data_IF_609320965667
#
_entry.id   IF_609320965667
#
_cell.length_a   1.000
_cell.length_b   1.000
_cell.length_c   1.000
_cell.angle_alpha   90.00
_cell.angle_beta   90.00
_cell.angle_gamma   90.00
#
_symmetry.space_group_name_H-M   'P 1'
#
loop_
_entity.id
_entity.type
_entity.pdbx_description
1 polymer ?
#
# COMPACT_ATOMS: atom_id res chain seq x y z
N UNK A 1 -5.93 -30.69 -8.29
CA UNK A 1 -6.67 -29.97 -8.74
C UNK A 1 -6.70 -28.82 -7.89
N UNK A 2 -6.05 -27.20 -8.72
CA UNK A 2 -5.98 -26.06 -7.51
C UNK A 2 -7.45 -25.80 -7.97
N UNK A 3 -8.42 -25.19 -6.37
CA UNK A 3 -9.58 -24.66 -6.69
C UNK A 3 -9.04 -23.35 -7.08
N UNK A 4 -9.26 -22.68 -8.06
CA UNK A 4 -9.81 -21.19 -7.82
C UNK A 4 -10.78 -20.57 -7.48
N UNK A 5 -10.69 -20.41 -5.95
CA UNK A 5 -11.39 -19.16 -5.15
C UNK A 5 -11.90 -17.95 -5.87
N UNK A 6 -12.78 -17.93 -6.37
CA UNK A 6 -13.48 -16.97 -7.06
C UNK A 6 -13.41 -15.22 -5.88
N UNK A 7 -13.24 -15.63 -4.53
CA UNK A 7 -13.08 -14.51 -3.15
C UNK A 7 -12.49 -15.21 -2.37
N UNK A 8 -11.39 -14.77 -1.58
CA UNK A 8 -10.65 -14.90 -0.42
C UNK A 8 -11.58 -14.21 1.02
N UNK A 9 -11.63 -15.03 1.84
CA UNK A 9 -11.95 -13.83 2.82
C UNK A 9 -10.75 -13.13 3.14
N UNK A 10 -10.93 -12.49 4.37
CA UNK A 10 -9.94 -11.27 4.88
C UNK A 10 -8.65 -11.76 6.02
N UNK A 11 -8.87 -13.27 6.26
CA UNK A 11 -7.99 -13.59 7.04
C UNK A 11 -7.22 -14.50 5.82
N UNK A 12 -7.85 -15.01 4.49
CA UNK A 12 -7.15 -16.13 3.39
C UNK A 12 -6.04 -14.44 2.58
N UNK A 13 -6.57 -13.66 2.47
CA UNK A 13 -5.82 -12.27 1.50
C UNK A 13 -4.71 -11.76 2.77
N UNK A 14 -4.71 -12.21 3.73
CA UNK A 14 -4.08 -11.56 4.78
C UNK A 14 -2.79 -12.42 4.86
N UNK A 15 -3.05 -13.52 4.52
CA UNK A 15 -1.85 -14.59 4.35
C UNK A 15 -1.35 -14.18 3.54
N UNK A 16 -2.26 -14.65 2.57
CA UNK A 16 -1.75 -14.46 0.80
C UNK A 16 -1.17 -13.31 0.55
N UNK A 17 -1.06 -12.13 1.68
CA UNK A 17 -0.30 -10.62 0.99
C UNK A 17 0.78 -11.02 1.84
N UNK A 18 1.14 -11.91 3.16
CA UNK A 18 1.96 -11.66 4.55
C UNK A 18 1.65 -10.45 4.89
N UNK A 19 0.10 -10.23 5.08
CA UNK A 19 0.13 -9.19 6.16
C UNK A 19 0.24 -9.70 7.87
N UNK A 20 0.73 -8.56 8.60
CA UNK A 20 0.94 -8.79 9.95
C UNK A 20 -0.16 -9.35 10.16
N UNK A 21 -1.59 -9.31 10.07
CA UNK A 21 -2.80 -9.67 11.34
C UNK A 21 -4.24 -9.29 9.97
N UNK A 22 -5.22 -10.27 10.20
CA UNK A 22 -6.30 -9.76 9.54
C UNK A 22 -6.78 -8.22 9.73
N UNK A 23 -6.85 -8.07 11.02
CA UNK A 23 -7.12 -7.26 11.67
C UNK A 23 -6.79 -5.44 11.03
N UNK A 24 -5.38 -5.82 10.88
CA UNK A 24 -4.87 -4.34 9.28
C UNK A 24 -5.20 -4.52 8.18
N UNK A 25 -5.56 -5.42 7.58
CA UNK A 25 -6.25 -5.54 6.15
C UNK A 25 -7.39 -5.16 6.42
N UNK A 26 -8.46 -5.33 7.57
CA UNK A 26 -9.25 -4.81 7.67
C UNK A 26 -9.63 -3.11 7.58
N UNK A 27 -8.90 -3.06 8.59
CA UNK A 27 -8.50 -1.58 8.72
C UNK A 27 -8.08 -1.30 7.58
N UNK A 28 -7.26 -1.75 6.62
CA UNK A 28 -7.44 -0.87 5.31
C UNK A 28 -7.90 -0.86 4.14
N UNK A 29 -8.85 -2.06 4.17
CA UNK A 29 -10.37 -1.90 3.17
C UNK A 29 -11.12 -1.16 3.87
N UNK A 30 -12.02 -0.74 5.43
CA UNK A 30 -12.39 0.54 5.54
C UNK A 30 -11.68 1.76 5.27
N UNK A 31 -10.36 2.13 5.04
CA UNK A 31 -10.03 3.30 4.67
C UNK A 31 -10.04 3.61 3.32
N UNK A 32 -10.44 2.52 2.76
CA UNK A 32 -10.32 2.45 1.15
C UNK A 32 -9.10 2.52 0.12
N UNK A 33 -8.05 2.29 0.91
CA UNK A 33 -6.79 2.04 0.51
C UNK A 33 -6.48 0.78 -0.45
N UNK A 34 -6.99 -0.51 -0.07
CA UNK A 34 -6.92 -1.03 -1.07
C UNK A 34 -8.48 -1.73 -1.35
N UNK A 35 -8.51 -2.18 -2.65
CA UNK A 35 -9.93 -2.36 -3.04
C UNK A 35 -9.89 -3.53 -2.09
N UNK A 36 -11.86 -3.92 -2.72
CA UNK A 36 -11.79 -5.08 -1.61
C UNK A 36 -13.89 -4.96 -1.93
N UNK A 37 -13.89 -5.94 -1.56
CA UNK A 37 -15.71 -6.21 -2.19
C UNK A 37 -16.25 -6.47 -0.60
N UNK A 38 -17.20 -5.66 0.24
CA UNK A 38 -18.12 -5.88 1.60
C UNK A 38 -19.46 -6.87 0.87
N UNK A 39 -19.10 -8.03 0.65
CA UNK A 39 -20.39 -9.06 0.84
C UNK A 39 -20.94 -9.15 2.41
N UNK A 40 -22.19 -8.58 2.60
CA UNK A 40 -22.65 -9.07 4.00
C UNK A 40 -22.09 -8.43 5.29
N UNK A 41 -21.62 -9.04 6.19
CA UNK A 41 -20.69 -8.41 6.90
C UNK A 41 -19.21 -8.67 6.79
N UNK A 42 -18.88 -9.59 5.97
CA UNK A 42 -17.62 -9.41 5.13
C UNK A 42 -16.81 -9.03 4.62
N UNK A 43 -15.82 -8.92 4.65
CA UNK A 43 -14.65 -8.73 3.69
C UNK A 43 -14.08 -9.84 2.81
N UNK A 44 -14.22 -9.60 1.52
CA UNK A 44 -14.14 -10.35 0.24
C UNK A 44 -13.09 -9.78 -0.77
N UNK A 45 -11.59 -10.67 -0.89
CA UNK A 45 -10.81 -10.10 -2.02
C UNK A 45 -11.11 -11.12 -2.99
N UNK A 46 -10.88 -10.64 -4.19
CA UNK A 46 -10.34 -11.53 -5.87
C UNK A 46 -9.20 -11.56 -5.34
N UNK A 47 -8.24 -12.38 -6.36
CA UNK A 47 -6.83 -12.48 -7.02
C UNK A 47 -6.39 -10.90 -7.65
N UNK A 48 -6.94 -10.46 -8.15
CA UNK A 48 -7.26 -9.19 -8.32
C UNK A 48 -6.49 -7.87 -7.43
N UNK A 49 -7.65 -8.22 -6.86
CA UNK A 49 -7.57 -7.07 -5.44
C UNK A 49 -6.52 -7.55 -4.70
N UNK A 50 -6.17 -8.80 -4.40
CA UNK A 50 -4.89 -8.89 -4.17
C UNK A 50 -3.53 -8.41 -4.73
N UNK A 51 -3.87 -8.46 -5.52
CA UNK A 51 -2.39 -8.16 -6.39
C UNK A 51 -2.36 -6.79 -6.73
N UNK A 52 -3.49 -5.73 -6.80
CA UNK A 52 -3.80 -4.37 -6.72
C UNK A 52 -3.18 -3.96 -5.45
N UNK A 53 -3.47 -4.69 -4.35
CA UNK A 53 -2.89 -4.39 -2.83
C UNK A 53 -1.97 -3.96 -2.49
N UNK A 54 -1.22 -5.37 -2.73
CA UNK A 54 0.46 -5.77 -3.11
C UNK A 54 1.04 -4.71 -3.72
N UNK A 55 0.50 -4.10 -4.85
CA UNK A 55 0.80 -2.63 -5.96
C UNK A 55 0.72 -1.97 -4.98
N UNK A 56 -0.19 -1.70 -4.58
CA UNK A 56 -0.23 -0.41 -3.39
C UNK A 56 1.07 -0.51 -2.24
N UNK A 57 0.94 -1.29 -1.43
CA UNK A 57 2.16 -1.70 -0.82
C UNK A 57 3.32 -1.59 -1.34
N UNK A 58 3.77 -1.73 -2.60
CA UNK A 58 5.16 -2.09 -3.11
C UNK A 58 5.50 -0.19 -2.79
N UNK A 59 6.63 -0.18 -2.26
CA UNK A 59 7.31 1.19 -1.75
C UNK A 59 7.91 0.98 -3.39
N UNK A 60 7.38 2.02 -4.48
CA UNK A 60 7.90 3.05 -5.46
C UNK A 60 9.16 3.85 -4.26
N UNK A 61 10.05 3.29 -4.55
CA UNK A 61 11.19 3.84 -4.62
C UNK A 61 11.09 5.15 -5.68
N UNK A 62 10.32 6.00 -5.54
CA UNK A 62 10.40 6.96 -5.94
C UNK A 62 10.73 7.14 -7.29
N UNK A 63 10.46 6.19 -8.69
CA UNK A 63 11.76 6.52 -9.84
C UNK A 63 11.29 8.04 -9.88
N UNK A 64 11.42 8.92 -9.67
CA UNK A 64 11.61 10.10 -10.52
C UNK A 64 12.39 9.62 -11.55
N UNK A 65 12.30 10.16 -12.77
CA UNK A 65 12.63 9.85 -13.98
C UNK A 65 13.77 11.05 -13.64
N UNK A 66 15.61 10.20 -13.59
CA UNK A 66 16.72 11.44 -12.95
C UNK A 66 16.40 12.50 -14.36
N UNK A 67 15.59 12.88 -15.05
CA UNK A 67 15.22 14.39 -15.68
C UNK A 67 14.65 15.12 -15.25
N UNK A 68 14.24 15.34 -13.66
CA UNK A 68 13.13 15.98 -13.34
C UNK A 68 13.61 16.55 -12.06
N UNK A 69 15.16 16.98 -11.45
CA UNK A 69 15.46 18.07 -11.11
C UNK A 69 16.77 18.49 -11.26
N UNK A 70 16.73 19.81 -11.81
CA UNK A 70 18.05 20.91 -11.23
C UNK A 70 17.20 21.54 -10.25
N UNK A 71 17.61 22.12 -9.30
CA UNK A 71 18.28 23.20 -8.60
C UNK A 71 18.98 22.78 -7.07
N UNK A 72 19.79 24.04 -7.45
CA UNK A 72 21.15 23.68 -6.40
C UNK A 72 21.35 24.20 -5.22
N UNK A 73 20.76 23.66 -3.79
CA UNK A 73 21.11 23.82 -2.60
C UNK A 73 21.54 22.86 -1.75
N UNK A 74 22.57 21.98 -2.00
CA UNK A 74 22.96 20.82 -1.08
C UNK A 74 22.87 21.07 0.96
N UNK A 75 21.93 21.94 0.80
CA UNK A 75 21.52 22.29 2.15
C UNK A 75 20.28 20.83 2.59
N UNK A 76 20.42 20.01 3.69
CA UNK A 76 19.10 19.51 4.21
C UNK A 76 18.25 20.50 5.06
N UNK A 77 16.94 20.10 5.29
CA UNK A 77 16.02 20.65 5.81
C UNK A 77 16.18 21.05 7.10
N UNK A 78 17.18 20.63 8.01
CA UNK A 78 17.64 20.66 9.31
C UNK A 78 19.09 22.26 8.41
N UNK A 79 19.67 22.09 7.81
CA UNK A 79 20.53 22.79 7.70
C UNK A 79 20.02 24.24 7.12
N UNK A 80 18.77 24.22 6.27
CA UNK A 80 17.95 25.62 6.22
C UNK A 80 17.53 25.65 7.09
N UNK A 81 17.23 25.25 8.35
CA UNK A 81 16.77 25.89 9.16
C UNK A 81 17.25 26.55 10.28
N UNK A 82 18.55 25.95 10.42
CA UNK A 82 19.89 26.85 11.14
C UNK A 82 20.45 27.73 10.39
N UNK A 83 20.57 28.20 9.19
CA UNK A 83 21.01 29.09 8.30
C UNK A 83 19.62 30.34 8.30
N UNK A 84 18.60 30.05 8.61
CA UNK A 84 17.75 30.93 8.24
C UNK A 84 17.09 31.31 9.57
N UNK A 85 17.60 30.55 10.68
CA UNK A 85 17.53 31.27 11.97
C UNK A 85 15.67 30.88 12.35
N UNK A 86 14.79 30.31 11.66
CA UNK A 86 13.52 29.34 11.66
C UNK A 86 13.39 28.68 13.18
#
# INVERSE_FOLDING_TARGET
MSTTNLTYSSADAADKMGAPSERWLIEKLRSGVFPGRKVGRHWRMTEEDIADALTACSNEVRRIPAEAMPSPSGLTLTSRKRVMGL
#
